data_IF_275400536972
#
_entry.id   IF_275400536972
#
_cell.length_a   1.000
_cell.length_b   1.000
_cell.length_c   1.000
_cell.angle_alpha   90.00
_cell.angle_beta   90.00
_cell.angle_gamma   90.00
#
_symmetry.space_group_name_H-M   'P 1'
#
loop_
_entity.id
_entity.type
_entity.pdbx_description
1 polymer ?
#
# COMPACT_ATOMS: atom_id res chain seq x y z
N UNK A 1 0.84 30.07 -28.28
CA UNK A 1 1.18 29.53 -29.94
C UNK A 1 0.05 28.60 -30.23
N UNK A 2 -0.86 28.79 -30.66
CA UNK A 2 -1.36 26.90 -31.30
C UNK A 2 -1.00 26.65 -32.14
N UNK A 3 -0.48 25.28 -31.85
CA UNK A 3 0.13 24.44 -32.83
C UNK A 3 -0.99 23.91 -33.94
N UNK A 4 -0.55 23.81 -34.90
CA UNK A 4 -1.60 23.03 -35.79
C UNK A 4 -0.59 22.01 -36.31
N UNK A 5 -1.73 20.75 -36.04
CA UNK A 5 -1.66 19.28 -36.89
C UNK A 5 -2.61 19.02 -37.48
N UNK A 6 -1.06 18.57 -38.49
CA UNK A 6 -1.66 18.12 -39.71
C UNK A 6 -2.69 16.56 -40.12
N UNK A 7 -4.04 17.35 -40.63
CA UNK A 7 -4.63 16.07 -40.73
C UNK A 7 -4.35 14.62 -41.95
N UNK A 8 -4.60 13.55 -41.94
CA UNK A 8 -4.44 12.62 -42.58
C UNK A 8 -4.27 12.95 -44.16
N UNK A 9 -5.61 13.67 -44.18
CA UNK A 9 -5.58 14.23 -46.24
C UNK A 9 -4.16 15.08 -46.39
N UNK A 10 -4.07 16.06 -45.36
CA UNK A 10 -3.02 17.27 -45.54
C UNK A 10 -2.01 16.44 -45.53
N UNK A 11 -1.52 15.00 -44.43
CA UNK A 11 -0.15 13.84 -44.43
C UNK A 11 0.05 13.83 -46.12
N UNK A 12 -1.26 13.44 -46.88
CA UNK A 12 -1.09 12.56 -48.23
C UNK A 12 -1.47 13.67 -50.02
N UNK A 13 -1.71 15.38 -49.08
CA UNK A 13 -2.33 15.95 -50.55
C UNK A 13 -1.56 16.01 -51.40
N UNK A 14 0.18 15.72 -51.70
CA UNK A 14 1.02 15.86 -52.78
C UNK A 14 1.18 13.75 -52.74
N UNK A 15 0.45 13.19 -53.06
CA UNK A 15 0.67 12.15 -53.46
C UNK A 15 -0.21 11.54 -54.68
N UNK A 16 0.71 10.50 -55.50
CA UNK A 16 -0.39 9.92 -56.59
C UNK A 16 -1.50 9.35 -55.72
N UNK A 17 -2.80 9.38 -56.53
CA UNK A 17 -4.20 9.06 -56.21
C UNK A 17 -3.65 7.95 -55.44
N UNK A 18 -3.43 6.33 -56.42
CA UNK A 18 -3.20 5.08 -55.78
C UNK A 18 -2.40 5.13 -54.79
N UNK A 19 -1.43 5.96 -54.18
CA UNK A 19 -0.70 6.04 -53.05
C UNK A 19 -1.51 6.74 -52.11
N UNK A 20 -2.42 7.87 -52.23
CA UNK A 20 -2.93 8.48 -51.27
C UNK A 20 -4.31 8.09 -50.72
N UNK A 21 -4.72 6.37 -51.95
CA UNK A 21 -5.51 5.90 -51.19
C UNK A 21 -4.71 4.43 -50.23
N UNK A 22 -3.84 4.37 -50.26
CA UNK A 22 -2.74 3.18 -49.91
C UNK A 22 -2.68 4.15 -48.45
N UNK A 23 -1.85 4.58 -48.27
CA UNK A 23 -1.93 6.05 -47.14
C UNK A 23 -2.98 6.12 -46.05
N UNK A 24 -3.79 6.63 -46.73
CA UNK A 24 -5.48 7.09 -46.15
C UNK A 24 -5.41 5.62 -45.39
N UNK A 25 -5.50 4.81 -46.10
CA UNK A 25 -6.24 3.56 -45.14
C UNK A 25 -5.57 2.66 -44.10
N UNK A 26 -4.14 2.88 -44.65
CA UNK A 26 -2.98 2.93 -43.20
C UNK A 26 -2.71 3.51 -42.37
N UNK A 27 -3.05 5.08 -42.25
CA UNK A 27 -3.39 6.10 -41.70
C UNK A 27 -4.88 6.05 -40.72
N UNK A 28 -5.60 5.92 -41.52
CA UNK A 28 -6.75 5.04 -40.63
C UNK A 28 -6.68 4.15 -39.87
N UNK A 29 -6.01 3.37 -39.97
CA UNK A 29 -5.44 2.19 -38.92
C UNK A 29 -4.99 1.97 -37.83
N UNK A 30 -3.96 3.20 -38.30
CA UNK A 30 -3.18 3.30 -36.95
C UNK A 30 -3.83 4.64 -36.30
N UNK A 31 -5.25 5.46 -36.31
CA UNK A 31 -5.78 5.98 -35.96
C UNK A 31 -6.76 5.19 -35.18
N UNK A 32 -7.46 4.14 -35.56
CA UNK A 32 -8.39 2.72 -34.90
C UNK A 32 -7.04 2.65 -33.62
N UNK A 33 -5.91 1.99 -34.12
CA UNK A 33 -5.29 1.35 -33.33
C UNK A 33 -4.88 2.56 -32.03
N UNK A 34 -4.65 3.66 -31.87
CA UNK A 34 -4.64 4.66 -31.28
C UNK A 34 -5.84 4.92 -30.28
N UNK A 35 -7.04 5.30 -30.87
CA UNK A 35 -8.32 5.11 -30.04
C UNK A 35 -8.42 3.88 -29.46
N UNK A 36 -8.46 2.72 -29.60
CA UNK A 36 -8.39 1.60 -28.55
C UNK A 36 -7.56 1.54 -27.96
N UNK A 37 -6.46 2.27 -27.80
CA UNK A 37 -4.85 2.56 -26.53
C UNK A 37 -5.80 3.30 -25.81
N UNK A 38 -6.09 4.28 -26.28
CA UNK A 38 -6.59 5.29 -25.33
C UNK A 38 -7.88 5.04 -24.60
N UNK A 39 -9.08 3.95 -25.36
CA UNK A 39 -10.06 3.84 -24.46
C UNK A 39 -9.78 2.97 -23.59
N UNK A 40 -8.53 1.59 -23.58
CA UNK A 40 -8.20 0.48 -22.75
C UNK A 40 -7.31 1.55 -21.68
N UNK A 41 -6.82 2.80 -21.94
CA UNK A 41 -6.06 3.56 -20.88
C UNK A 41 -7.58 4.42 -19.67
N UNK A 42 -8.07 4.89 -20.58
CA UNK A 42 -9.72 5.28 -20.04
C UNK A 42 -10.86 4.12 -19.30
N UNK A 43 -10.67 3.15 -19.52
CA UNK A 43 -11.22 2.00 -19.28
C UNK A 43 -10.67 1.06 -17.80
N UNK A 44 -9.20 1.14 -18.05
CA UNK A 44 -8.36 0.54 -16.98
C UNK A 44 -8.25 1.28 -16.08
N UNK A 45 -8.01 2.85 -16.40
CA UNK A 45 -7.43 4.11 -15.46
C UNK A 45 -6.08 3.93 -15.57
N UNK A 46 -5.41 3.37 -16.48
CA UNK A 46 -3.67 2.91 -16.45
C UNK A 46 -3.25 4.69 -17.33
N UNK A 47 -2.53 5.54 -16.73
CA UNK A 47 -1.69 6.53 -17.54
C UNK A 47 -0.55 6.05 -17.04
N UNK A 48 0.76 6.83 -18.06
CA UNK A 48 1.67 6.74 -17.83
C UNK A 48 2.72 7.73 -16.81
N UNK A 49 3.47 7.10 -16.24
CA UNK A 49 3.97 7.61 -14.95
C UNK A 49 4.88 8.53 -15.41
N UNK A 50 5.20 8.62 -16.94
CA UNK A 50 5.94 10.00 -17.38
C UNK A 50 4.91 10.75 -17.76
N UNK A 51 4.40 10.75 -17.74
CA UNK A 51 3.36 12.06 -18.15
C UNK A 51 3.60 13.34 -17.63
N UNK A 52 4.18 14.20 -18.14
CA UNK A 52 4.62 15.46 -17.58
C UNK A 52 3.13 16.22 -17.29
N UNK A 53 3.06 16.87 -16.07
CA UNK A 53 1.72 17.45 -15.33
C UNK A 53 2.37 18.98 -15.12
N UNK A 54 3.57 19.17 -15.29
CA UNK A 54 3.78 20.98 -14.77
C UNK A 54 3.29 21.82 -15.66
N UNK A 55 2.71 22.53 -15.88
CA UNK A 55 2.37 23.57 -16.56
C UNK A 55 3.46 24.68 -16.58
N UNK A 56 4.51 24.67 -15.79
CA UNK A 56 5.38 25.29 -15.72
C UNK A 56 7.18 24.83 -15.96
N UNK A 57 7.64 25.68 -16.43
CA UNK A 57 8.91 24.96 -16.92
C UNK A 57 10.03 24.39 -16.46
N UNK A 58 9.22 23.85 -15.53
CA UNK A 58 10.01 22.42 -14.69
C UNK A 58 9.44 21.27 -15.14
N UNK A 59 9.98 20.50 -15.69
CA UNK A 59 9.30 19.01 -16.20
C UNK A 59 8.83 18.42 -14.81
N UNK A 60 7.92 17.97 -14.47
CA UNK A 60 7.54 17.65 -13.29
C UNK A 60 6.31 16.41 -13.73
N UNK A 61 7.10 14.94 -13.38
CA UNK A 61 6.10 13.64 -13.64
C UNK A 61 5.40 13.07 -13.20
N UNK A 62 4.20 12.45 -13.30
CA UNK A 62 2.72 11.86 -12.73
C UNK A 62 3.88 10.97 -11.79
N UNK A 63 5.16 10.27 -11.54
CA UNK A 63 5.44 9.39 -11.30
C UNK A 63 5.70 9.68 -9.74
N UNK A 64 6.28 11.72 -9.79
CA UNK A 64 6.91 12.32 -8.76
C UNK A 64 5.72 12.75 -7.23
N UNK A 65 4.10 12.50 -8.12
CA UNK A 65 3.46 12.77 -6.96
C UNK A 65 2.68 11.78 -6.31
N UNK A 66 3.23 10.16 -7.02
CA UNK A 66 2.68 8.94 -6.21
C UNK A 66 3.44 9.02 -4.90
N UNK A 67 2.98 9.40 -4.12
CA UNK A 67 3.51 8.98 -3.13
C UNK A 67 3.54 7.44 -2.30
N UNK A 68 4.77 6.74 -1.29
CA UNK A 68 4.93 5.58 -1.40
C UNK A 68 4.30 5.25 0.09
N UNK A 69 3.45 4.10 -0.14
CA UNK A 69 3.05 3.83 1.23
C UNK A 69 3.72 2.91 2.16
N UNK A 70 5.26 3.24 2.00
CA UNK A 70 6.20 2.83 3.10
C UNK A 70 6.02 3.64 4.67
N UNK A 71 6.49 3.08 5.32
CA UNK A 71 6.86 3.39 6.96
C UNK A 71 7.86 5.12 6.96
N UNK A 72 6.94 6.25 7.24
CA UNK A 72 7.46 7.11 7.94
C UNK A 72 9.08 7.08 8.89
N UNK A 73 9.93 7.82 8.85
CA UNK A 73 11.31 7.41 10.01
C UNK A 73 10.54 7.49 10.92
N UNK A 74 9.57 8.36 11.02
CA UNK A 74 8.42 8.77 12.64
C UNK A 74 7.98 7.54 12.89
N UNK A 75 7.49 7.01 11.64
CA UNK A 75 6.32 5.30 12.07
C UNK A 75 7.19 4.50 12.50
N UNK A 76 8.54 4.12 12.35
CA UNK A 76 9.14 3.29 12.47
C UNK A 76 9.74 3.57 14.32
N UNK A 77 10.01 4.94 14.85
CA UNK A 77 10.47 5.13 15.47
C UNK A 77 9.20 4.88 16.72
N UNK A 78 8.40 5.27 16.34
CA UNK A 78 7.48 4.83 17.15
C UNK A 78 6.88 3.23 17.44
N UNK A 79 7.48 2.90 16.38
CA UNK A 79 7.24 0.94 16.27
C UNK A 79 7.95 0.57 17.25
N UNK A 80 9.37 1.32 17.51
CA UNK A 80 10.45 0.80 18.06
C UNK A 80 10.19 1.31 19.67
N UNK A 81 9.73 2.34 19.92
CA UNK A 81 8.95 2.71 21.11
C UNK A 81 7.95 1.83 21.65
N UNK A 82 7.06 1.45 20.80
CA UNK A 82 5.76 0.36 21.29
C UNK A 82 6.38 -0.72 21.62
N UNK A 83 7.47 -1.38 21.05
CA UNK A 83 8.42 -2.69 21.24
C UNK A 83 8.74 -2.38 22.97
N UNK A 84 9.87 -1.85 22.52
CA UNK A 84 10.08 -1.55 24.30
C UNK A 84 9.16 -1.03 25.06
N UNK A 85 8.38 -0.57 25.04
CA UNK A 85 7.54 -0.29 25.80
C UNK A 85 6.61 -1.87 26.61
N UNK A 86 6.45 -2.71 25.52
CA UNK A 86 5.39 -3.60 25.62
C UNK A 86 6.28 -4.97 26.07
N UNK A 87 8.08 -4.98 25.62
CA UNK A 87 8.98 -5.82 26.71
C UNK A 87 9.38 -5.78 28.13
N UNK A 88 8.97 -3.89 28.55
CA UNK A 88 9.26 -3.91 29.67
C UNK A 88 8.10 -4.06 30.25
N UNK A 89 6.66 -3.64 29.99
CA UNK A 89 5.57 -4.35 30.74
C UNK A 89 5.40 -5.90 30.95
N UNK A 90 6.62 -6.87 29.98
CA UNK A 90 6.32 -8.00 30.17
C UNK A 90 7.17 -8.27 31.23
N UNK A 91 8.34 -7.62 31.29
CA UNK A 91 9.57 -8.02 32.35
C UNK A 91 8.98 -7.77 33.71
N UNK A 92 7.89 -6.65 33.95
CA UNK A 92 7.42 -6.87 35.24
C UNK A 92 6.63 -7.51 35.97
N UNK A 93 5.99 -7.99 35.33
CA UNK A 93 5.19 -9.10 35.27
C UNK A 93 5.89 -10.35 35.96
N UNK A 94 5.28 -11.16 37.33
CA UNK A 94 6.11 -12.28 37.73
C UNK A 94 5.56 -13.52 36.31
N UNK A 95 6.65 -14.72 37.01
CA UNK A 95 6.78 -15.70 35.81
C UNK A 95 5.82 -16.22 35.41
N UNK A 96 4.65 -16.76 36.91
CA UNK A 96 3.26 -17.27 36.57
C UNK A 96 2.54 -16.60 35.38
N UNK A 97 2.11 -15.07 35.22
CA UNK A 97 1.29 -14.20 34.77
C UNK A 97 1.61 -14.17 33.67
N UNK A 98 2.94 -13.65 33.11
CA UNK A 98 3.71 -13.51 31.92
C UNK A 98 3.57 -15.05 31.38
N UNK A 99 3.69 -15.81 31.70
CA UNK A 99 3.66 -17.52 31.45
C UNK A 99 1.96 -17.83 30.69
N UNK A 100 1.18 -17.17 31.36
CA UNK A 100 -0.20 -17.29 31.01
C UNK A 100 -0.56 -16.39 29.76
N UNK A 101 0.12 -15.09 29.92
CA UNK A 101 -0.18 -13.89 29.00
C UNK A 101 0.08 -14.83 27.85
N UNK A 102 1.60 -14.94 27.40
CA UNK A 102 2.11 -14.88 26.46
C UNK A 102 1.22 -15.90 25.85
N UNK A 103 1.00 -17.31 26.55
CA UNK A 103 0.45 -18.85 25.84
C UNK A 103 -1.26 -17.95 25.53
N UNK A 104 -1.94 -17.31 25.88
CA UNK A 104 -3.62 -16.93 25.38
C UNK A 104 -3.03 -15.92 24.57
N UNK A 105 -2.49 -14.41 24.78
CA UNK A 105 -2.46 -13.27 23.90
C UNK A 105 -1.72 -13.58 23.15
N UNK A 106 -0.36 -13.64 22.85
CA UNK A 106 0.88 -14.10 21.91
C UNK A 106 0.18 -15.31 20.97
N UNK A 107 0.38 -16.67 21.94
CA UNK A 107 0.02 -17.59 21.17
C UNK A 107 -0.90 -18.75 21.01
N UNK A 108 -2.27 -17.40 21.19
CA UNK A 108 -3.72 -18.13 20.90
C UNK A 108 -4.20 -18.97 21.55
N UNK A 109 -3.55 -19.56 22.84
CA UNK A 109 -4.14 -20.80 22.94
C UNK A 109 -4.90 -20.41 23.99
N UNK A 110 -5.74 -21.77 24.47
CA UNK A 110 -7.14 -21.41 25.90
C UNK A 110 -7.05 -21.78 26.87
N UNK A 111 -7.58 -21.49 28.01
CA UNK A 111 -7.11 -21.61 29.26
C UNK A 111 -6.89 -22.64 30.10
N UNK A 112 -7.62 -23.69 29.65
CA UNK A 112 -6.69 -24.57 30.21
C UNK A 112 -5.77 -25.21 29.25
N UNK A 113 -5.13 -25.05 28.53
CA UNK A 113 -3.63 -25.44 28.13
C UNK A 113 -2.79 -24.35 28.83
N UNK A 114 -3.24 -22.91 28.86
CA UNK A 114 -2.57 -22.16 29.60
C UNK A 114 -2.34 -22.74 31.10
N UNK A 115 -3.48 -23.26 31.99
CA UNK A 115 -3.43 -23.78 33.26
C UNK A 115 -2.76 -24.95 33.34
N UNK A 116 -2.04 -25.84 32.46
CA UNK A 116 -1.22 -26.56 32.84
C UNK A 116 0.21 -26.14 32.50
N UNK A 117 0.35 -25.27 31.95
CA UNK A 117 1.87 -24.44 31.96
C UNK A 117 2.41 -23.85 33.44
N UNK A 118 1.43 -23.24 33.77
CA UNK A 118 1.82 -23.27 35.66
C UNK A 118 1.29 -23.72 36.31
N UNK A 119 0.68 -25.31 35.88
CA UNK A 119 0.04 -26.11 37.24
C UNK A 119 -0.80 -25.68 38.00
N UNK A 120 -1.40 -24.83 37.50
CA UNK A 120 -2.80 -24.37 38.63
C UNK A 120 -4.19 -24.76 37.88
N UNK A 121 -5.10 -24.57 38.20
CA UNK A 121 -6.72 -24.32 37.91
C UNK A 121 -6.34 -23.89 36.77
N UNK A 122 -7.79 -23.82 35.63
CA UNK A 122 -8.32 -22.93 35.17
C UNK A 122 -8.92 -21.79 34.95
N UNK A 123 -9.95 -21.22 36.37
CA UNK A 123 -9.79 -20.00 37.66
C UNK A 123 -8.81 -19.73 37.90
N UNK A 124 -7.70 -19.83 38.19
CA UNK A 124 -6.64 -18.82 38.49
C UNK A 124 -5.95 -18.98 37.18
N UNK A 125 -5.76 -19.84 36.06
CA UNK A 125 -5.06 -18.85 34.81
C UNK A 125 -5.99 -18.23 34.10
N UNK A 126 -7.13 -17.89 34.38
CA UNK A 126 -8.35 -16.97 34.14
C UNK A 126 -7.56 -15.80 34.73
N UNK A 127 -7.74 -15.84 36.29
CA UNK A 127 -7.40 -14.91 37.01
C UNK A 127 -5.94 -14.23 36.70
N UNK A 128 -5.33 -14.95 36.51
CA UNK A 128 -3.26 -14.37 36.30
C UNK A 128 -3.95 -13.54 34.68
N UNK A 129 -4.23 -14.42 33.98
CA UNK A 129 -4.58 -13.61 32.69
C UNK A 129 -4.90 -12.08 32.51
N UNK A 130 -6.05 -12.12 32.90
CA UNK A 130 -6.91 -10.85 33.36
C UNK A 130 -5.80 -9.88 33.95
N UNK A 131 -5.04 -10.28 35.51
CA UNK A 131 -4.46 -9.65 35.77
C UNK A 131 -3.58 -8.97 35.13
N UNK A 132 -3.06 -9.82 34.56
CA UNK A 132 -1.64 -9.55 33.67
C UNK A 132 -2.06 -8.28 32.13
N UNK A 133 -3.02 -8.74 31.40
CA UNK A 133 -3.79 -7.88 30.70
C UNK A 133 -3.94 -6.03 31.49
N UNK A 134 -4.29 -6.13 32.66
CA UNK A 134 -4.19 -4.90 33.23
C UNK A 134 -2.88 -4.57 33.73
N UNK A 135 -2.01 -4.70 34.40
CA UNK A 135 -0.83 -4.42 34.07
C UNK A 135 0.01 -4.31 32.68
N UNK A 136 -0.38 -4.86 31.91
CA UNK A 136 0.86 -4.54 30.48
C UNK A 136 -0.67 -3.22 30.32
N UNK A 137 -1.23 -3.16 30.22
CA UNK A 137 -2.20 -1.95 29.81
C UNK A 137 -2.19 -0.75 30.27
N UNK A 138 -1.87 -0.68 31.78
CA UNK A 138 -1.58 0.28 32.54
C UNK A 138 -0.26 0.57 32.36
N UNK A 139 0.83 0.15 32.24
CA UNK A 139 2.23 0.55 31.59
C UNK A 139 2.27 1.32 30.05
N UNK A 140 1.47 0.62 29.60
CA UNK A 140 1.36 0.96 27.57
C UNK A 140 1.04 2.10 27.86
N UNK A 141 -0.20 2.92 28.88
CA UNK A 141 -0.52 3.91 28.91
C UNK A 141 -0.18 5.17 29.48
N UNK A 142 0.96 4.76 30.48
CA UNK A 142 1.97 5.66 31.50
C UNK A 142 3.35 6.15 30.73
#
# INVERSE_FOLDING_TARGET
MQIHYPTNVELVDGLEPHEQEFWLNELKHLDRLEENYQRKIRYHQISSLDFVISEDGRETTLQELIQSNSCSGEDYTIMEVEEQLYCEALAELDEEHRTVFKAIFENGLNTTKASQLIGRSDKTAKKYYKEACKQVLKKMQS
#
